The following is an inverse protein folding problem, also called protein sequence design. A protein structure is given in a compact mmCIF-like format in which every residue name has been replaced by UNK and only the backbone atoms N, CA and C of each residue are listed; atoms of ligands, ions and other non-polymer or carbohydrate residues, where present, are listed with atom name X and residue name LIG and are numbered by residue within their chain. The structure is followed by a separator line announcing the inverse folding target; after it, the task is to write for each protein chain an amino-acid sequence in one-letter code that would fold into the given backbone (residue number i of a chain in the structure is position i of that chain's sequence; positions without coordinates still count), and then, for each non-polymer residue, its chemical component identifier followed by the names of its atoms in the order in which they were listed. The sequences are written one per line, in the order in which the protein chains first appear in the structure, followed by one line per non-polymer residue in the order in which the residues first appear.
data_IF_489174422864
#
_entry.id   IF_489174422864
#
_cell.length_a   1.000
_cell.length_b   1.000
_cell.length_c   1.000
_cell.angle_alpha   90.00
_cell.angle_beta   90.00
_cell.angle_gamma   90.00
#
_symmetry.space_group_name_H-M   'P 1'
#
loop_
_entity.id
_entity.type
_entity.pdbx_description
1 polymer ?
#
# COMPACT_ATOMS: atom_id res chain seq x y z
N UNK A 1 -3.65 48.84 41.07
CA UNK A 1 -5.38 49.01 41.67
C UNK A 1 -5.87 50.74 41.41
N UNK A 2 -6.55 50.80 40.30
CA UNK A 2 -7.42 52.25 39.92
C UNK A 2 -8.37 52.13 39.15
N UNK A 3 -9.70 51.64 39.95
CA UNK A 3 -10.57 50.68 39.54
C UNK A 3 -11.49 52.06 39.13
N UNK A 4 -12.45 52.54 38.02
CA UNK A 4 -13.26 53.04 37.67
C UNK A 4 -14.26 52.46 36.28
N UNK A 5 -15.52 52.62 36.61
CA UNK A 5 -16.66 51.73 35.72
C UNK A 5 -18.20 52.79 36.57
N UNK A 6 -19.14 52.93 35.64
CA UNK A 6 -19.21 53.04 34.28
C UNK A 6 -20.22 54.55 33.59
N UNK A 7 -20.86 54.32 32.79
CA UNK A 7 -21.61 55.42 31.96
C UNK A 7 -22.43 54.79 31.23
N UNK A 8 -23.35 54.03 31.25
CA UNK A 8 -24.20 53.68 30.21
C UNK A 8 -25.00 54.79 29.81
N UNK A 9 -25.30 54.69 28.09
CA UNK A 9 -26.37 55.68 27.34
C UNK A 9 -26.58 54.47 26.16
N UNK A 10 -28.22 55.07 26.17
CA UNK A 10 -28.85 54.04 25.65
C UNK A 10 -29.51 54.96 24.07
N UNK A 11 -29.89 54.50 23.16
CA UNK A 11 -30.46 54.76 22.24
C UNK A 11 -30.31 55.82 21.35
N UNK A 12 -30.30 55.93 20.18
CA UNK A 12 -30.77 55.87 18.77
C UNK A 12 -30.77 55.31 17.80
N UNK A 13 -31.81 54.60 16.88
CA UNK A 13 -31.75 53.93 15.65
C UNK A 13 -31.89 55.03 14.74
N UNK A 14 -31.54 54.99 13.52
CA UNK A 14 -31.34 56.11 12.68
C UNK A 14 -30.66 55.33 11.11
N UNK A 15 -31.77 54.55 10.37
CA UNK A 15 -31.24 53.65 8.88
C UNK A 15 -30.68 54.89 8.11
N UNK A 16 -29.53 54.94 7.25
CA UNK A 16 -29.59 55.31 5.91
C UNK A 16 -28.98 54.10 5.53
N UNK A 17 -29.51 53.65 3.87
CA UNK A 17 -28.37 52.89 3.09
C UNK A 17 -27.72 53.87 1.77
N UNK A 18 -26.03 53.32 1.90
CA UNK A 18 -25.72 53.47 0.74
C UNK A 18 -24.07 54.46 1.57
N UNK A 19 -22.80 54.37 1.26
CA UNK A 19 -22.32 54.74 -0.14
C UNK A 19 -21.63 54.05 -1.11
N UNK A 20 -21.38 54.51 -2.08
CA UNK A 20 -20.79 54.46 -3.38
C UNK A 20 -19.00 54.93 -2.64
N UNK A 21 -18.36 53.96 -3.04
CA UNK A 21 -16.77 54.41 -3.45
C UNK A 21 -15.83 55.86 -2.55
N UNK A 22 -14.50 55.15 -2.39
CA UNK A 22 -13.93 55.84 -2.43
C UNK A 22 -12.18 55.11 -2.50
N UNK A 23 -11.24 55.13 -2.44
CA UNK A 23 -10.07 54.69 -4.00
C UNK A 23 -8.84 54.24 -3.31
N UNK A 24 -8.50 53.47 -3.49
CA UNK A 24 -7.22 52.69 -3.75
C UNK A 24 -6.75 51.92 -5.03
N UNK A 25 -5.93 51.86 -5.56
CA UNK A 25 -5.24 51.15 -6.42
C UNK A 25 -5.69 50.47 -7.32
N UNK A 26 -4.61 50.32 -8.60
CA UNK A 26 -4.79 50.46 -10.18
C UNK A 26 -4.98 49.22 -10.62
N UNK A 27 -5.82 48.26 -11.61
CA UNK A 27 -5.42 47.60 -12.83
C UNK A 27 -6.73 47.13 -13.07
N UNK A 28 -7.46 47.63 -13.98
CA UNK A 28 -8.30 47.82 -15.13
C UNK A 28 -7.85 46.82 -16.43
N UNK A 29 -8.25 46.13 -17.04
CA UNK A 29 -8.22 45.19 -18.10
C UNK A 29 -7.11 44.34 -18.67
N UNK A 30 -7.00 43.21 -18.65
CA UNK A 30 -7.97 42.34 -19.47
C UNK A 30 -7.55 40.67 -19.12
N UNK A 31 -8.42 40.46 -18.60
CA UNK A 31 -8.67 38.94 -18.25
C UNK A 31 -9.19 38.43 -18.94
N UNK A 32 -8.52 37.24 -19.85
CA UNK A 32 -9.37 36.42 -21.15
C UNK A 32 -10.27 35.76 -20.58
N UNK A 33 -12.22 36.07 -20.79
CA UNK A 33 -12.80 34.98 -20.74
C UNK A 33 -12.63 33.29 -20.53
N UNK A 34 -12.01 33.15 -18.67
CA UNK A 34 -11.87 31.70 -18.96
C UNK A 34 -13.19 30.95 -19.04
N UNK A 35 -12.69 30.30 -20.52
CA UNK A 35 -13.40 29.24 -20.78
C UNK A 35 -13.71 28.47 -19.84
N UNK A 36 -14.31 28.01 -19.14
CA UNK A 36 -15.14 27.01 -18.05
C UNK A 36 -15.03 25.82 -18.97
N UNK A 37 -13.74 25.16 -19.46
CA UNK A 37 -13.94 23.39 -19.90
C UNK A 37 -14.40 22.88 -18.55
N UNK A 38 -15.84 21.93 -18.68
CA UNK A 38 -16.09 21.80 -17.47
C UNK A 38 -16.27 20.30 -17.38
N UNK A 39 -14.21 20.27 -16.89
CA UNK A 39 -14.34 19.07 -17.03
C UNK A 39 -14.40 18.31 -15.82
N UNK A 40 -14.46 16.85 -15.78
CA UNK A 40 -15.39 16.06 -14.87
C UNK A 40 -13.23 15.92 -14.44
N UNK A 41 -13.88 16.14 -13.11
CA UNK A 41 -12.59 15.98 -12.07
C UNK A 41 -12.73 14.34 -11.27
N UNK A 42 -11.79 13.58 -11.34
CA UNK A 42 -12.44 12.23 -10.73
C UNK A 42 -11.22 12.42 -9.56
N UNK A 43 -11.36 12.15 -7.94
CA UNK A 43 -10.40 11.61 -7.55
C UNK A 43 -10.71 10.38 -6.39
N UNK A 44 -9.69 9.89 -6.53
CA UNK A 44 -9.54 8.37 -5.74
C UNK A 44 -8.73 8.25 -4.90
N UNK A 45 -8.80 7.33 -3.67
CA UNK A 45 -8.10 6.70 -2.48
C UNK A 45 -7.74 5.57 -3.07
N UNK A 46 -6.43 5.30 -2.85
CA UNK A 46 -5.68 3.88 -2.57
C UNK A 46 -5.32 3.84 -1.81
N UNK A 47 -6.10 2.76 -0.93
CA UNK A 47 -5.73 2.23 0.60
C UNK A 47 -4.66 1.04 0.17
N UNK A 48 -3.22 0.93 0.67
CA UNK A 48 -2.34 -0.27 -0.02
C UNK A 48 -1.29 -0.82 0.95
N UNK A 49 -1.13 -1.78 1.07
CA UNK A 49 0.33 -2.05 1.73
C UNK A 49 1.29 -1.25 1.37
N UNK A 50 2.37 -1.52 2.51
CA UNK A 50 3.41 -0.32 2.36
C UNK A 50 4.65 -0.81 1.33
N UNK A 51 4.77 -1.74 0.89
CA UNK A 51 5.85 -2.25 0.51
C UNK A 51 5.70 -2.05 -1.38
N UNK A 52 4.28 -1.86 -1.54
CA UNK A 52 3.16 -1.00 -3.24
C UNK A 52 3.44 0.21 -3.09
N UNK A 53 4.21 1.16 -1.80
CA UNK A 53 4.11 2.41 -2.38
C UNK A 53 4.43 2.87 -3.88
N UNK A 54 6.15 2.13 -3.88
CA UNK A 54 6.85 2.93 -5.07
C UNK A 54 6.55 2.45 -6.43
N UNK A 55 5.70 1.44 -6.24
CA UNK A 55 5.05 0.59 -7.54
C UNK A 55 3.96 1.72 -7.82
N UNK A 56 2.89 2.37 -7.05
CA UNK A 56 1.87 2.87 -7.55
C UNK A 56 2.82 4.61 -7.15
N UNK A 57 3.39 4.85 -6.48
CA UNK A 57 4.22 6.16 -7.55
C UNK A 57 4.55 6.06 -8.74
N UNK A 58 4.59 5.16 -9.11
CA UNK A 58 5.05 4.96 -10.59
C UNK A 58 3.92 4.48 -11.43
N UNK A 59 3.00 4.02 -11.30
CA UNK A 59 2.03 3.49 -11.98
C UNK A 59 0.73 4.54 -12.38
N UNK A 60 0.73 5.15 -11.03
CA UNK A 60 -0.53 5.82 -11.36
C UNK A 60 0.01 7.24 -12.15
N UNK A 61 0.80 8.01 -12.63
CA UNK A 61 0.77 8.69 -13.41
C UNK A 61 0.55 8.10 -14.61
N UNK A 62 1.29 7.01 -14.78
CA UNK A 62 1.05 5.77 -16.10
C UNK A 62 -0.65 5.30 -16.55
N UNK A 63 -1.62 5.56 -15.40
CA UNK A 63 -2.89 5.66 -15.62
C UNK A 63 -3.68 6.55 -15.96
N UNK A 64 -3.36 7.63 -14.99
CA UNK A 64 -4.01 9.08 -15.16
C UNK A 64 -3.76 9.34 -16.58
N UNK A 65 -2.68 9.12 -17.20
CA UNK A 65 -2.29 9.86 -18.42
C UNK A 65 -3.30 8.78 -19.69
N UNK A 66 -2.76 7.16 -19.36
CA UNK A 66 -4.05 6.43 -20.10
C UNK A 66 -5.00 7.17 -20.07
N UNK A 67 -6.18 7.19 -18.72
CA UNK A 67 -7.38 6.86 -18.43
C UNK A 67 -8.15 8.38 -19.45
N UNK A 68 -6.93 9.42 -19.20
CA UNK A 68 -7.41 10.74 -20.12
C UNK A 68 -7.32 10.56 -21.11
N UNK A 69 -6.33 10.27 -22.03
CA UNK A 69 -6.53 9.86 -23.37
C UNK A 69 -7.53 9.49 -24.13
N UNK A 70 -8.25 8.18 -23.25
CA UNK A 70 -9.23 7.31 -23.51
C UNK A 70 -10.84 8.32 -23.14
N UNK A 71 -10.53 9.28 -22.00
CA UNK A 71 -12.08 10.22 -21.58
C UNK A 71 -11.25 11.58 -21.38
N UNK A 72 -11.50 12.13 -22.71
CA UNK A 72 -11.38 13.36 -22.82
C UNK A 72 -11.77 14.46 -22.07
N UNK A 73 -11.51 15.42 -21.54
CA UNK A 73 -12.59 16.23 -20.59
C UNK A 73 -12.18 15.40 -19.53
N UNK A 74 -11.40 14.56 -19.10
CA UNK A 74 -11.56 14.25 -17.78
C UNK A 74 -10.47 14.78 -16.63
N UNK A 75 -10.75 14.96 -15.52
CA UNK A 75 -9.27 14.98 -14.86
C UNK A 75 -9.49 14.16 -13.98
N UNK A 76 -8.14 13.20 -13.52
CA UNK A 76 -7.80 12.18 -12.33
C UNK A 76 -6.90 12.49 -11.26
N UNK A 77 -7.15 12.26 -10.10
CA UNK A 77 -6.38 12.55 -9.42
C UNK A 77 -6.59 11.28 -7.99
N UNK A 78 -5.21 10.60 -7.54
CA UNK A 78 -5.21 9.92 -6.91
C UNK A 78 -4.19 10.10 -6.01
N UNK A 79 -4.79 10.13 -4.66
CA UNK A 79 -4.10 9.64 -3.45
C UNK A 79 -3.78 8.34 -2.92
N UNK A 80 -2.95 8.52 -2.36
CA UNK A 80 -2.46 6.77 -1.37
C UNK A 80 -2.22 7.27 0.20
N UNK A 81 -2.96 6.26 0.52
CA UNK A 81 -2.74 5.51 1.94
C UNK A 81 -1.99 4.02 1.97
N UNK A 82 -0.83 4.35 2.69
CA UNK A 82 -0.04 2.95 3.10
C UNK A 82 0.40 2.43 4.23
N UNK A 83 0.26 1.37 4.60
CA UNK A 83 0.76 0.69 5.82
C UNK A 83 1.13 -0.33 5.94
N UNK A 84 0.82 -1.46 7.12
CA UNK A 84 0.30 -2.97 7.24
C UNK A 84 -0.90 -2.94 6.55
N UNK A 85 -0.97 -4.24 5.55
CA UNK A 85 -1.64 -4.47 5.14
C UNK A 85 -3.24 -4.66 5.92
N UNK A 86 -3.38 -4.96 6.80
CA UNK A 86 -4.29 -5.78 8.27
C UNK A 86 -4.70 -4.27 8.47
N UNK A 87 -3.69 -3.21 8.79
CA UNK A 87 -4.18 -2.20 9.72
C UNK A 87 -4.93 -1.53 8.33
N UNK A 88 -4.59 -1.15 7.36
CA UNK A 88 -5.20 -0.81 6.13
C UNK A 88 -6.47 -0.93 5.92
N UNK A 89 -6.70 -2.42 5.87
CA UNK A 89 -8.23 -2.91 5.74
C UNK A 89 -8.61 -2.53 6.95
N UNK A 90 -8.07 -2.42 8.34
CA UNK A 90 -8.76 -2.40 8.99
C UNK A 90 -9.24 -0.57 9.61
N UNK A 91 -8.38 0.25 8.86
CA UNK A 91 -8.50 1.41 8.56
C UNK A 91 -9.83 1.83 7.37
N UNK A 92 -10.27 1.15 6.46
CA UNK A 92 -10.99 1.13 5.87
C UNK A 92 -12.45 0.66 6.19
N UNK A 93 -12.16 -0.71 7.19
CA UNK A 93 -13.72 -0.52 7.58
C UNK A 93 -13.97 0.11 9.02
N UNK A 94 -13.31 0.60 9.17
CA UNK A 94 -13.65 2.00 10.55
C UNK A 94 -13.65 3.05 10.10
N UNK A 95 -14.03 3.31 8.54
CA UNK A 95 -14.57 4.76 8.21
C UNK A 95 -13.51 5.63 7.40
N UNK A 96 -12.46 4.91 6.72
CA UNK A 96 -11.29 5.73 5.34
C UNK A 96 -12.52 5.17 4.27
N UNK A 97 -12.60 6.37 3.61
CA UNK A 97 -13.20 6.47 2.40
C UNK A 97 -12.12 5.99 1.20
N UNK A 98 -11.78 5.07 1.05
CA UNK A 98 -10.69 4.50 0.23
C UNK A 98 -12.01 4.33 -1.06
N UNK A 99 -11.54 4.22 -2.43
CA UNK A 99 -12.15 3.58 -3.31
C UNK A 99 -11.83 2.37 -3.74
N UNK A 100 -10.39 2.27 -3.48
CA UNK A 100 -9.90 0.62 -4.06
C UNK A 100 -9.18 0.41 -2.65
N UNK A 101 -8.71 -1.02 -2.20
CA UNK A 101 -8.18 -1.21 -1.91
C UNK A 101 -7.62 -2.30 -2.77
N UNK A 102 -5.77 -2.09 -2.29
CA UNK A 102 -4.62 -3.02 -3.23
C UNK A 102 -4.04 -3.82 -2.25
N UNK A 103 -4.00 -5.05 -1.67
CA UNK A 103 -3.53 -5.41 -0.60
C UNK A 103 -3.11 -6.58 -0.54
N UNK A 104 -1.96 -7.22 -0.07
CA UNK A 104 -1.03 -8.51 -0.11
C UNK A 104 -1.97 -9.59 0.67
N UNK A 105 -2.88 -9.94 0.88
CA UNK A 105 -3.37 -10.86 1.20
C UNK A 105 -5.18 -11.08 1.19
N UNK A 106 -5.59 -11.96 0.87
CA UNK A 106 -7.26 -12.39 0.45
C UNK A 106 -8.19 -12.13 1.33
N UNK A 107 -7.73 -12.37 3.21
CA UNK A 107 -7.70 -11.94 4.36
C UNK A 107 -8.37 -10.34 4.63
N UNK A 108 -7.53 -9.70 3.87
CA UNK A 108 -7.87 -8.20 4.32
C UNK A 108 -9.30 -7.96 3.42
N UNK A 109 -9.50 -8.51 2.45
CA UNK A 109 -10.64 -7.81 1.72
C UNK A 109 -11.99 -9.00 2.13
N UNK A 110 -11.31 -10.11 2.25
CA UNK A 110 -12.75 -10.67 3.27
C UNK A 110 -13.02 -10.51 4.04
N UNK A 111 -12.33 -9.67 4.80
CA UNK A 111 -13.04 -8.80 6.28
C UNK A 111 -13.65 -7.48 5.97
N UNK A 112 -13.54 -6.68 4.48
CA UNK A 112 -14.20 -5.78 4.27
C UNK A 112 -15.45 -6.50 3.59
N UNK A 113 -15.25 -7.35 2.59
CA UNK A 113 -17.00 -8.29 2.31
C UNK A 113 -17.73 -8.45 3.09
N UNK A 114 -17.34 -8.99 4.72
CA UNK A 114 -17.79 -9.05 5.72
C UNK A 114 -18.46 -8.39 6.30
N UNK A 115 -18.08 -6.69 6.41
CA UNK A 115 -18.30 -5.72 6.42
C UNK A 115 -19.33 -4.90 5.67
N UNK A 116 -19.65 -5.56 4.24
CA UNK A 116 -20.68 -5.21 3.49
C UNK A 116 -19.78 -3.93 2.51
N UNK A 117 -18.35 -3.70 2.57
CA UNK A 117 -18.22 -2.39 1.91
C UNK A 117 -17.32 -3.23 0.98
N UNK A 118 -17.15 -3.91 0.26
CA UNK A 118 -16.95 -4.74 -0.30
C UNK A 118 -17.75 -5.39 -1.10
N UNK A 119 -18.18 -6.20 -2.57
CA UNK A 119 -19.45 -7.21 -2.99
C UNK A 119 -19.14 -8.63 -2.59
N UNK A 120 -19.79 -9.19 -2.25
CA UNK A 120 -19.68 -10.53 -2.32
C UNK A 120 -19.39 -10.86 -3.70
N UNK A 121 -18.29 -12.15 -3.55
CA UNK A 121 -17.47 -12.85 -4.53
C UNK A 121 -16.33 -12.12 -5.18
N UNK A 122 -15.67 -11.28 -4.70
CA UNK A 122 -14.71 -9.99 -4.97
C UNK A 122 -13.60 -10.65 -5.89
N UNK A 123 -13.71 -11.67 -5.43
CA UNK A 123 -12.37 -13.17 -5.97
C UNK A 123 -12.44 -12.76 -7.27
N UNK A 124 -14.03 -13.28 -7.95
CA UNK A 124 -14.75 -13.46 -9.12
C UNK A 124 -14.73 -12.53 -10.26
N UNK A 125 -14.60 -11.16 -9.65
CA UNK A 125 -14.88 -9.35 -10.27
C UNK A 125 -13.71 -9.01 -10.92
N UNK A 126 -12.52 -9.57 -11.12
CA UNK A 126 -11.46 -9.47 -11.43
C UNK A 126 -11.12 -11.02 -12.12
N UNK A 127 -10.24 -10.95 -13.06
CA UNK A 127 -9.43 -11.91 -13.80
C UNK A 127 -8.38 -12.27 -12.67
N UNK A 128 -7.95 -13.68 -12.24
CA UNK A 128 -7.13 -14.12 -11.82
C UNK A 128 -6.84 -14.19 -10.11
N UNK A 129 -8.08 -14.49 -9.91
CA UNK A 129 -8.64 -14.34 -8.74
C UNK A 129 -8.55 -12.75 -7.93
N UNK A 130 -8.66 -11.54 -8.75
CA UNK A 130 -8.42 -10.88 -8.37
C UNK A 130 -6.87 -10.06 -8.09
N UNK A 131 -6.30 -10.65 -8.22
CA UNK A 131 -4.64 -10.44 -7.81
C UNK A 131 -3.66 -9.96 -9.21
N UNK A 132 -3.55 -9.37 -9.53
CA UNK A 132 -3.16 -8.85 -10.61
C UNK A 132 -1.54 -8.52 -10.84
N UNK A 133 -1.15 -9.48 -9.86
CA UNK A 133 0.54 -9.74 -9.64
C UNK A 133 0.64 -10.57 -8.08
N UNK A 134 1.61 -11.41 -8.55
CA UNK A 134 2.50 -12.39 -7.40
C UNK A 134 3.36 -12.29 -6.95
N UNK A 135 3.49 -12.77 -5.75
CA UNK A 135 5.20 -12.41 -5.31
C UNK A 135 5.31 -13.87 -4.18
N UNK A 136 6.53 -13.79 -3.84
CA UNK A 136 6.80 -15.18 -2.81
C UNK A 136 7.89 -14.55 -1.80
N UNK A 137 8.50 -15.34 -0.79
CA UNK A 137 8.71 -14.74 0.33
C UNK A 137 10.29 -15.69 0.09
N UNK A 138 11.56 -14.14 0.11
CA UNK A 138 12.81 -14.38 -0.17
C UNK A 138 13.57 -13.87 1.51
N UNK A 139 14.38 -14.60 1.52
CA UNK A 139 15.65 -14.16 2.12
C UNK A 139 16.52 -12.68 1.44
N UNK A 140 16.83 -11.88 2.46
CA UNK A 140 17.68 -10.96 1.80
C UNK A 140 18.90 -10.86 2.58
N UNK A 141 20.05 -11.52 2.46
CA UNK A 141 20.76 -11.62 3.20
C UNK A 141 22.24 -10.52 2.91
N UNK A 142 23.41 -10.28 3.90
CA UNK A 142 24.35 -9.29 3.64
C UNK A 142 25.17 -10.10 2.79
N UNK A 143 25.63 -8.59 2.13
CA UNK A 143 27.11 -9.17 0.89
C UNK A 143 27.72 -9.91 1.53
N UNK A 144 28.16 -11.02 0.54
CA UNK A 144 28.86 -12.37 1.17
C UNK A 144 28.22 -13.83 1.87
N UNK A 145 27.32 -13.14 2.32
CA UNK A 145 26.23 -14.09 3.10
C UNK A 145 27.30 -14.94 3.92
N UNK A 146 27.66 -13.98 4.83
CA UNK A 146 28.47 -14.40 5.95
C UNK A 146 28.03 -15.60 6.77
N UNK A 147 26.79 -15.71 7.08
CA UNK A 147 26.09 -16.64 7.90
C UNK A 147 25.81 -18.21 6.91
N UNK A 148 25.84 -17.80 5.77
CA UNK A 148 25.97 -19.39 5.33
C UNK A 148 24.66 -19.55 4.93
N UNK A 149 23.36 -18.61 4.48
CA UNK A 149 21.94 -19.31 4.70
C UNK A 149 21.46 -19.29 3.83
N UNK A 150 21.14 -20.77 3.03
CA UNK A 150 20.77 -20.64 1.96
C UNK A 150 19.79 -21.21 1.83
N UNK A 151 18.98 -21.72 3.41
CA UNK A 151 17.36 -22.39 2.81
C UNK A 151 17.05 -22.21 4.31
N UNK A 152 15.65 -22.03 4.64
CA UNK A 152 14.77 -22.14 5.85
C UNK A 152 15.27 -22.77 7.27
N UNK A 153 15.95 -23.93 6.94
CA UNK A 153 17.03 -24.68 8.22
C UNK A 153 18.07 -24.01 8.84
N UNK A 154 18.41 -23.01 8.06
CA UNK A 154 19.83 -22.05 8.12
C UNK A 154 19.50 -21.28 9.53
N UNK A 155 17.92 -20.52 9.39
CA UNK A 155 17.76 -19.61 9.53
C UNK A 155 17.44 -20.04 11.27
N UNK A 156 17.47 -21.15 11.68
CA UNK A 156 16.96 -21.76 13.01
C UNK A 156 18.43 -21.77 13.85
N UNK A 157 19.72 -21.70 12.81
CA UNK A 157 20.70 -22.09 13.60
C UNK A 157 21.04 -20.77 14.78
N UNK A 158 21.59 -21.34 16.08
CA UNK A 158 21.95 -20.66 16.75
C UNK A 158 22.98 -19.09 16.61
N UNK A 159 22.85 -18.20 17.04
CA UNK A 159 23.38 -16.86 16.11
C UNK A 159 23.04 -16.04 14.65
N UNK A 160 21.78 -16.54 14.47
CA UNK A 160 21.42 -15.87 12.94
C UNK A 160 20.23 -15.05 13.55
N UNK A 161 20.47 -13.78 13.46
CA UNK A 161 19.14 -12.82 13.69
C UNK A 161 18.49 -12.58 12.67
N UNK A 162 17.39 -12.53 12.76
CA UNK A 162 16.25 -12.40 11.55
C UNK A 162 15.86 -11.26 11.98
N UNK A 163 15.16 -10.58 10.76
CA UNK A 163 14.52 -9.48 10.62
C UNK A 163 13.17 -9.74 10.26
N UNK A 164 11.98 -9.85 10.62
CA UNK A 164 10.37 -10.38 9.90
C UNK A 164 9.39 -8.80 10.41
N UNK A 165 8.12 -8.70 9.57
CA UNK A 165 7.68 -7.81 9.87
C UNK A 165 6.30 -9.22 11.06
N UNK A 166 5.38 -8.23 11.40
CA UNK A 166 4.87 -9.02 12.63
C UNK A 166 3.35 -9.51 11.86
N UNK A 167 3.60 -10.82 12.29
CA UNK A 167 2.68 -11.53 11.89
C UNK A 167 1.32 -11.33 12.21
N UNK A 168 0.86 -10.99 13.10
CA UNK A 168 -0.16 -10.99 13.86
C UNK A 168 -0.88 -9.19 12.79
N UNK A 169 -0.40 -8.03 12.88
CA UNK A 169 -0.79 -6.87 11.85
C UNK A 169 -0.53 -6.95 10.31
N UNK A 170 0.38 -8.02 10.15
CA UNK A 170 1.05 -7.67 8.59
C UNK A 170 0.75 -9.12 7.38
N UNK A 171 0.45 -8.69 6.21
CA UNK A 171 0.24 -9.87 5.58
C UNK A 171 1.76 -10.73 5.49
N UNK A 172 2.98 -9.42 5.37
CA UNK A 172 4.23 -10.12 5.25
C UNK A 172 5.18 -10.93 6.34
N UNK A 173 4.49 -10.65 7.36
CA UNK A 173 4.96 -11.36 8.62
C UNK A 173 4.06 -12.98 8.14
N UNK A 174 3.01 -13.31 8.38
CA UNK A 174 1.99 -14.27 8.01
C UNK A 174 2.47 -14.80 6.72
N UNK A 175 3.23 -14.20 5.63
CA UNK A 175 3.35 -15.64 4.79
C UNK A 175 4.64 -15.75 4.62
N UNK A 176 5.83 -14.91 5.44
CA UNK A 176 6.76 -15.29 6.46
C UNK A 176 6.82 -16.82 7.10
N UNK A 177 5.90 -16.48 7.85
CA UNK A 177 5.38 -17.88 8.67
C UNK A 177 5.09 -19.13 8.22
N UNK A 178 4.36 -18.81 7.35
CA UNK A 178 3.34 -20.02 6.20
C UNK A 178 4.62 -20.55 5.25
N UNK A 179 5.16 -19.76 4.88
CA UNK A 179 6.79 -20.23 4.18
C UNK A 179 7.53 -21.26 5.02
N UNK A 180 8.02 -20.45 6.11
CA UNK A 180 8.65 -21.38 7.23
C UNK A 180 7.56 -22.79 7.58
N UNK A 181 6.60 -22.60 7.61
CA UNK A 181 5.60 -23.40 7.96
C UNK A 181 5.42 -24.60 6.97
N UNK A 182 4.72 -24.02 5.74
CA UNK A 182 5.04 -25.42 4.40
C UNK A 182 6.22 -26.15 4.34
N UNK A 183 7.63 -25.26 4.21
CA UNK A 183 8.58 -25.82 4.32
C UNK A 183 8.88 -26.64 5.18
N UNK A 184 8.94 -26.27 7.05
CA UNK A 184 9.10 -27.67 7.42
C UNK A 184 8.17 -28.84 7.62
N UNK A 185 6.57 -28.88 6.73
CA UNK A 185 5.69 -29.91 6.26
C UNK A 185 6.58 -30.65 5.63
N UNK A 186 7.23 -30.04 4.67
CA UNK A 186 7.64 -30.46 3.43
C UNK A 186 8.91 -31.98 3.84
N UNK A 187 9.93 -30.90 4.72
CA UNK A 187 11.24 -31.44 4.95
C UNK A 187 11.02 -32.34 6.16
N UNK A 188 9.58 -32.33 6.58
CA UNK A 188 9.32 -33.47 8.14
C UNK A 188 8.29 -34.73 7.38
N UNK A 189 8.24 -34.57 5.92
CA UNK A 189 7.30 -35.49 5.43
C UNK A 189 5.54 -35.16 6.17
N UNK A 190 5.26 -34.23 6.51
CA UNK A 190 3.63 -33.63 7.14
C UNK A 190 4.11 -33.99 8.18
N UNK A 191 5.42 -34.15 9.39
CA UNK A 191 5.87 -34.13 10.90
C UNK A 191 4.60 -32.74 11.61
N UNK A 192 3.74 -32.36 12.23
CA UNK A 192 3.61 -31.19 12.21
C UNK A 192 4.15 -30.63 14.12
N UNK A 193 4.69 -31.64 14.27
CA UNK A 193 5.05 -30.97 15.85
C UNK A 193 6.57 -31.19 15.71
N UNK A 194 7.25 -31.76 14.96
CA UNK A 194 8.56 -31.38 13.93
C UNK A 194 8.83 -30.06 13.39
N UNK A 195 7.53 -29.80 12.36
CA UNK A 195 7.42 -28.44 11.53
C UNK A 195 7.05 -27.55 12.77
N UNK A 196 6.44 -27.58 13.98
CA UNK A 196 6.46 -26.50 14.86
C UNK A 196 7.69 -25.87 15.50
N UNK A 197 8.52 -27.43 15.93
CA UNK A 197 9.54 -27.12 16.39
C UNK A 197 10.61 -26.02 15.45
N UNK A 198 10.65 -26.46 14.36
CA UNK A 198 11.71 -25.57 13.27
C UNK A 198 11.30 -24.25 13.26
N UNK A 199 9.78 -23.85 13.00
CA UNK A 199 9.38 -22.70 13.11
C UNK A 199 9.75 -22.16 14.41
N UNK A 200 9.31 -22.27 15.43
CA UNK A 200 9.35 -22.16 16.71
C UNK A 200 10.83 -21.54 16.70
N UNK A 201 12.06 -22.23 16.61
CA UNK A 201 13.47 -22.01 16.31
C UNK A 201 14.03 -20.69 15.34
N UNK A 202 13.46 -20.62 14.44
CA UNK A 202 13.48 -19.70 13.67
C UNK A 202 12.71 -18.26 14.24
N UNK A 203 11.95 -18.60 14.94
CA UNK A 203 11.00 -17.20 15.17
C UNK A 203 11.50 -17.01 16.66
N UNK A 204 12.68 -17.91 17.33
CA UNK A 204 13.14 -17.75 18.07
C UNK A 204 14.52 -16.39 17.73
N UNK A 205 14.68 -16.96 16.72
CA UNK A 205 16.11 -16.02 16.30
C UNK A 205 15.36 -14.49 15.91
N UNK A 206 14.62 -14.12 15.87
CA UNK A 206 13.52 -13.10 15.57
C UNK A 206 13.93 -11.69 16.83
N UNK A 207 14.82 -11.17 16.87
CA UNK A 207 15.02 -10.11 18.14
C UNK A 207 14.30 -9.12 17.99
N UNK A 208 13.14 -8.38 16.60
CA UNK A 208 12.54 -7.37 16.58
C UNK A 208 11.40 -8.19 15.42
N UNK A 209 10.09 -7.76 15.87
CA UNK A 209 9.10 -7.93 15.21
C UNK A 209 8.49 -6.81 14.83
N UNK A 210 8.59 -6.60 13.18
CA UNK A 210 8.74 -5.10 12.40
C UNK A 210 6.94 -5.00 12.30
N UNK A 211 6.87 -3.03 12.63
CA UNK A 211 5.01 -3.17 12.27
C UNK A 211 4.73 -3.01 11.03
N UNK A 212 5.52 -3.43 9.94
CA UNK A 212 4.95 -3.27 8.59
C UNK A 212 6.33 -4.15 7.61
N UNK A 213 6.13 -3.99 6.06
CA UNK A 213 7.27 -4.79 5.46
C UNK A 213 8.45 -3.50 5.73
N UNK A 214 7.82 -2.89 4.89
CA UNK A 214 8.69 -1.29 4.78
C UNK A 214 9.58 -0.93 6.19
N UNK A 215 8.94 -1.20 7.19
CA UNK A 215 9.60 -0.88 8.28
C UNK A 215 10.80 -2.17 8.69
N UNK A 216 10.35 -3.07 8.80
CA UNK A 216 11.67 -4.40 8.26
C UNK A 216 12.94 -4.19 7.51
N UNK A 217 12.39 -3.43 6.27
CA UNK A 217 13.38 -3.43 5.44
C UNK A 217 14.25 -2.26 5.90
N UNK A 218 13.92 -0.99 6.69
CA UNK A 218 14.68 0.23 7.16
C UNK A 218 15.27 -0.78 8.35
N UNK A 219 14.69 -1.21 9.44
CA UNK A 219 15.29 -1.79 10.00
C UNK A 219 16.73 -2.67 10.06
N UNK A 220 16.66 -3.68 8.61
CA UNK A 220 17.59 -4.33 8.21
C UNK A 220 18.90 -3.75 7.55
N UNK A 221 18.36 -2.75 6.74
CA UNK A 221 19.11 -2.20 5.65
C UNK A 221 20.23 -0.88 5.88
N UNK A 222 18.93 0.01 6.95
CA UNK A 222 19.65 1.23 7.33
C UNK A 222 20.14 1.53 8.69
N UNK A 223 19.07 0.79 9.88
CA UNK A 223 19.82 0.57 11.07
C UNK A 223 20.40 -0.62 11.43
N UNK A 224 21.11 -1.31 10.63
CA UNK A 224 22.08 -2.78 10.35
C UNK A 224 21.71 -3.78 11.42
N UNK A 225 20.36 -3.71 11.44
CA UNK A 225 20.20 -4.90 12.46
C UNK A 225 19.99 -6.55 11.65
N UNK A 226 20.72 -7.11 12.58
CA UNK A 226 20.04 -8.61 11.74
C UNK A 226 20.78 -9.78 10.79
N UNK A 227 20.91 -10.59 10.23
CA UNK A 227 21.82 -10.56 9.40
C UNK A 227 20.91 -11.51 8.63
N UNK A 228 19.35 -11.63 8.69
CA UNK A 228 18.51 -11.45 7.27
C UNK A 228 17.44 -10.96 7.79
N UNK A 229 16.59 -10.53 6.43
CA UNK A 229 15.27 -10.14 6.54
C UNK A 229 14.94 -11.52 5.64
N UNK A 230 13.57 -11.32 6.11
CA UNK A 230 12.77 -12.28 5.55
C UNK A 230 11.83 -11.37 4.57
N UNK A 231 10.98 -11.11 3.41
CA UNK A 231 10.43 -10.21 2.93
C UNK A 231 9.95 -10.59 1.33
N UNK A 232 9.14 -9.84 0.87
CA UNK A 232 8.47 -9.93 -0.51
C UNK A 232 9.86 -10.00 -1.79
N UNK A 233 9.92 -10.95 -2.41
CA UNK A 233 10.55 -10.63 -3.74
C UNK A 233 10.69 -9.29 -4.16
N UNK A 234 9.52 -8.87 -4.59
CA UNK A 234 9.78 -7.31 -5.40
C UNK A 234 10.43 -6.66 -3.88
N UNK A 235 10.36 -6.45 -2.40
CA UNK A 235 11.09 -5.75 -2.20
C UNK A 235 12.54 -5.88 -2.09
N UNK A 236 12.80 -7.39 -1.80
CA UNK A 236 14.11 -7.80 -1.80
C UNK A 236 14.75 -6.48 -3.40
N UNK A 237 14.06 -7.27 -4.08
CA UNK A 237 14.75 -6.61 -5.77
C UNK A 237 14.51 -5.19 -5.59
N UNK A 238 13.40 -4.89 -5.13
CA UNK A 238 13.46 -2.96 -4.80
C UNK A 238 14.83 -2.59 -4.07
N UNK A 239 15.46 -3.42 -2.65
CA UNK A 239 16.11 -3.25 -1.89
C UNK A 239 17.88 -3.50 -2.52
N UNK A 240 17.66 -4.29 -2.90
CA UNK A 240 19.10 -5.10 -3.33
C UNK A 240 19.42 -3.72 -5.28
N UNK A 241 18.75 -3.28 -6.27
CA UNK A 241 18.57 -2.42 -7.36
C UNK A 241 18.72 -0.93 -6.79
N UNK A 242 18.08 -0.53 -6.41
CA UNK A 242 17.69 1.01 -5.72
C UNK A 242 18.03 1.48 -4.85
N UNK A 243 17.98 0.84 -3.97
CA UNK A 243 18.78 1.21 -2.78
C UNK A 243 19.66 1.50 -2.24
N UNK A 244 20.68 0.42 -1.98
CA UNK A 244 21.99 -0.29 -1.40
C UNK A 244 22.57 -1.40 -2.61
N UNK A 245 23.08 -0.72 -4.21
CA UNK A 245 23.70 -1.29 -5.04
C UNK A 245 25.02 -2.54 -4.19
N UNK A 246 25.02 -3.52 -4.13
CA UNK A 246 25.90 -4.05 -3.90
C UNK A 246 26.29 -4.75 -2.30
N UNK A 247 25.57 -4.09 -1.26
CA UNK A 247 25.54 -4.38 0.11
C UNK A 247 24.48 -5.68 0.38
N UNK A 248 23.91 -6.12 -0.32
CA UNK A 248 22.84 -7.31 -0.25
C UNK A 248 23.26 -8.28 -1.49
N UNK A 249 22.46 -9.92 -1.16
CA UNK A 249 22.14 -10.84 -1.95
C UNK A 249 20.78 -10.91 -1.66
N UNK A 250 19.92 -11.51 -2.52
CA UNK A 250 19.00 -12.30 -2.73
C UNK A 250 19.28 -14.11 -2.29
N UNK A 251 18.72 -14.83 -1.11
CA UNK A 251 18.63 -16.04 -1.16
C UNK A 251 16.88 -16.63 -1.39
N UNK A 252 17.05 -17.53 -2.48
CA UNK A 252 15.60 -18.15 -2.47
C UNK A 252 15.77 -19.35 -2.00
N UNK A 253 15.22 -19.47 -1.28
CA UNK A 253 14.85 -20.88 -0.65
C UNK A 253 14.31 -22.16 -1.28
N UNK A 254 15.20 -23.12 -1.28
CA UNK A 254 14.17 -24.44 -1.70
C UNK A 254 12.78 -24.67 -1.86
N UNK A 255 12.17 -24.22 -0.85
CA UNK A 255 10.39 -24.03 -0.66
C UNK A 255 10.14 -23.41 0.06
N UNK A 256 9.03 -22.28 -1.05
CA UNK A 256 8.53 -20.91 -0.47
C UNK A 256 6.84 -21.45 -0.77
N UNK A 257 6.38 -20.28 -0.87
CA UNK A 257 4.88 -19.73 -0.33
C UNK A 257 4.50 -18.60 -1.53
N UNK A 258 3.56 -19.20 -2.57
CA UNK A 258 2.98 -17.88 -3.40
C UNK A 258 2.24 -16.98 -2.67
N UNK A 259 2.49 -15.49 -3.17
CA UNK A 259 1.69 -14.49 -2.24
C UNK A 259 1.11 -14.25 -3.47
N UNK A 260 -0.07 -14.06 -3.27
CA UNK A 260 -1.37 -13.34 -4.09
C UNK A 260 -1.57 -11.78 -3.75
N UNK A 261 -1.64 -10.62 -4.83
CA UNK A 261 -1.75 -9.36 -3.90
C UNK A 261 -2.80 -8.86 -4.64
N UNK A 262 -4.06 -9.22 -3.70
CA UNK A 262 -5.49 -8.89 -4.14
C UNK A 262 -5.91 -7.08 -4.30
N UNK A 263 -6.76 -7.30 -5.27
CA UNK A 263 -7.50 -5.74 -5.33
C UNK A 263 -8.89 -5.73 -5.46
N UNK A 264 -9.53 -4.94 -4.43
CA UNK A 264 -10.93 -4.98 -4.88
C UNK A 264 -11.38 -3.55 -4.92
N UNK A 265 -12.51 -3.01 -5.22
CA UNK A 265 -13.55 -1.88 -4.94
C UNK A 265 -14.06 -1.50 -4.30
N UNK A 266 -14.19 -0.53 -3.40
CA UNK A 266 -15.19 -0.46 -1.66
C UNK A 266 -16.50 0.16 -2.59
N UNK A 267 -17.12 -0.64 -2.58
CA UNK A 267 -18.72 -0.31 -3.46
C UNK A 267 -19.18 0.52 -2.45
N UNK A 268 -19.16 0.61 -1.09
CA UNK A 268 -19.93 1.73 -0.63
C UNK A 268 -19.36 3.09 -0.37
N UNK A 269 -18.04 3.28 -0.56
CA UNK A 269 -17.79 4.62 -0.73
C UNK A 269 -17.88 4.95 -2.37
N UNK A 270 -17.45 4.04 -3.33
CA UNK A 270 -18.05 4.02 -4.63
C UNK A 270 -19.02 5.04 -5.02
N UNK A 271 -20.53 3.66 -4.78
CA UNK A 271 -21.80 3.90 -4.09
C UNK A 271 -22.01 5.15 -3.32
N UNK A 272 -21.23 6.23 -2.66
CA UNK A 272 -21.88 7.47 -1.95
C UNK A 272 -21.39 8.13 -3.09
N UNK A 273 -20.31 7.99 -3.61
CA UNK A 273 -19.78 9.22 -4.40
C UNK A 273 -20.19 9.36 -5.48
N UNK A 274 -21.28 8.32 -6.48
CA UNK A 274 -22.15 8.16 -7.59
C UNK A 274 -23.48 9.05 -7.06
N UNK A 275 -23.43 8.92 -5.53
CA UNK A 275 -25.01 9.67 -5.56
C UNK A 275 -24.89 11.17 -5.66
N UNK A 276 -23.40 11.74 -4.80
CA UNK A 276 -23.00 12.72 -5.16
C UNK A 276 -22.09 13.40 -6.19
N UNK A 277 -22.59 12.93 -7.50
CA UNK A 277 -22.02 13.83 -8.45
C UNK A 277 -20.86 13.02 -9.20
N UNK A 278 -20.20 12.40 -8.26
CA UNK A 278 -18.85 12.11 -8.66
C UNK A 278 -18.88 10.27 -8.82
N UNK A 279 -18.77 10.19 -10.35
CA UNK A 279 -18.84 8.93 -10.74
C UNK A 279 -17.33 8.31 -10.40
N UNK A 280 -17.39 7.11 -10.10
CA UNK A 280 -15.93 6.51 -9.86
C UNK A 280 -15.52 5.42 -10.93
N UNK A 281 -14.28 5.37 -11.68
CA UNK A 281 -13.71 4.74 -12.83
C UNK A 281 -13.66 3.69 -12.62
N UNK A 282 -14.24 2.75 -11.66
CA UNK A 282 -13.57 1.46 -11.56
C UNK A 282 -14.75 0.14 -12.41
N UNK A 283 -15.86 0.82 -12.65
CA UNK A 283 -16.32 -0.19 -13.76
C UNK A 283 -15.85 -0.49 -15.32
N UNK A 284 -14.75 0.68 -15.10
CA UNK A 284 -14.11 0.22 -16.57
C UNK A 284 -12.70 0.54 -16.46
N UNK A 285 -12.14 0.16 -15.20
CA UNK A 285 -10.68 0.08 -15.49
C UNK A 285 -9.98 -1.37 -16.48
N UNK A 286 -9.35 -0.94 -17.36
CA UNK A 286 -9.14 -1.95 -17.80
C UNK A 286 -7.66 -2.48 -17.08
N UNK A 287 -7.93 -3.39 -15.93
CA UNK A 287 -7.06 -4.46 -15.60
C UNK A 287 -6.82 -5.23 -16.49
N UNK A 288 -7.86 -5.54 -17.64
CA UNK A 288 -7.64 -7.17 -18.64
C UNK A 288 -5.95 -6.88 -19.41
N UNK A 289 -5.48 -6.13 -19.71
CA UNK A 289 -4.07 -6.04 -20.73
C UNK A 289 -3.23 -5.49 -20.17
N UNK A 290 -2.33 -5.32 -18.51
CA UNK A 290 -1.63 -5.53 -17.96
C UNK A 290 -1.22 -7.41 -17.93
N UNK A 291 -2.07 -7.96 -17.49
CA UNK A 291 -1.40 -9.22 -17.15
C UNK A 291 -0.93 -10.05 -18.29
N UNK A 292 -1.32 -9.76 -19.55
CA UNK A 292 -0.80 -10.61 -20.77
C UNK A 292 0.71 -10.16 -20.86
N UNK A 293 0.89 -9.43 -20.49
CA UNK A 293 2.24 -9.05 -21.36
C UNK A 293 3.27 -8.97 -19.61
N UNK A 294 3.05 -9.13 -18.57
CA UNK A 294 3.54 -9.52 -17.04
C UNK A 294 4.31 -10.90 -17.00
N UNK A 295 4.02 -11.82 -18.39
CA UNK A 295 4.91 -13.54 -17.96
C UNK A 295 6.11 -13.12 -18.93
N UNK A 296 6.55 -11.90 -18.83
CA UNK A 296 7.65 -11.18 -19.13
C UNK A 296 8.00 -9.97 -18.74
N UNK A 297 7.78 -9.52 -17.72
CA UNK A 297 8.43 -7.80 -17.49
C UNK A 297 9.99 -8.54 -17.32
N UNK A 298 10.92 -9.29 -17.94
CA UNK A 298 12.44 -9.82 -17.84
C UNK A 298 12.99 -8.48 -17.53
N UNK A 299 13.78 -8.05 -16.85
CA UNK A 299 14.31 -6.77 -16.73
C UNK A 299 15.13 -6.54 -18.17
N UNK A 300 15.40 -5.40 -18.36
CA UNK A 300 16.37 -5.46 -19.89
C UNK A 300 17.98 -6.07 -19.19
N UNK A 301 18.23 -7.31 -19.96
CA UNK A 301 19.59 -7.31 -19.50
C UNK A 301 20.48 -6.25 -20.21
N UNK A 302 21.62 -5.64 -19.22
CA UNK A 302 22.58 -5.07 -19.60
C UNK A 302 23.35 -5.43 -21.22
N UNK A 303 23.20 -4.32 -22.26
CA UNK A 303 24.73 -4.60 -22.99
C UNK A 303 26.09 -4.77 -22.61
#
# INVERSE_FOLDING_TARGET
MKTYAPALYTAALLTACSPSANPDNPSGQNIPANTESGGKTIALLNASYDVARDFYKEYNPLFIKEYQSKHPGTSVSIQQSHGGSSKQALSVANGLQADVVTMNQSSDIDLLEKKGLVQKGWKQALPDHAAPYTSTMVFLVRKSNPKQIHDWNDLAKNGVKIVIANPKTTGNGRYAFLGAYGYGLKATNGNEQETQKLVAAILKNTPVFENGGRAATTTFTQRNIGDVLITFENEANYVSKKLTKEQFEIVYPSYTISAESPVAVVNSVVGKKRHTGSRPILSRIPLERTGARTRRIALPAPA
#
